data_IF_492451177747
#
_entry.id   IF_492451177747
#
_cell.length_a   1.000
_cell.length_b   1.000
_cell.length_c   1.000
_cell.angle_alpha   90.00
_cell.angle_beta   90.00
_cell.angle_gamma   90.00
#
_symmetry.space_group_name_H-M   'P 1'
#
loop_
_entity.id
_entity.type
_entity.pdbx_description
1 polymer ?
#
# COMPACT_ATOMS: atom_id res chain seq x y z
N UNK A 1 25.44 -7.23 11.69
CA UNK A 1 23.56 -7.06 11.84
C UNK A 1 23.44 -5.95 11.64
N UNK A 2 23.82 -4.42 12.21
CA UNK A 2 24.21 -3.41 11.67
C UNK A 2 23.66 -2.62 10.23
N UNK A 3 24.52 -3.18 9.25
CA UNK A 3 24.79 -3.06 8.11
C UNK A 3 23.53 -3.40 7.22
N UNK A 4 22.89 -4.41 7.30
CA UNK A 4 21.91 -4.83 6.82
C UNK A 4 20.54 -3.74 7.10
N UNK A 5 20.52 -3.33 8.04
CA UNK A 5 19.20 -2.40 8.16
C UNK A 5 19.31 -1.08 7.64
N UNK A 6 21.14 -0.13 8.26
CA UNK A 6 21.43 1.01 7.30
C UNK A 6 21.15 1.01 5.91
N UNK A 7 21.50 -0.47 4.99
CA UNK A 7 21.46 -0.04 3.99
C UNK A 7 19.55 -0.39 3.10
N UNK A 8 18.63 -1.17 4.09
CA UNK A 8 17.51 -1.12 3.51
C UNK A 8 17.03 0.72 4.00
N UNK A 9 17.21 1.28 4.81
CA UNK A 9 17.37 2.37 5.19
C UNK A 9 17.51 3.33 4.20
N UNK A 10 18.54 3.47 3.86
CA UNK A 10 19.33 3.81 2.61
C UNK A 10 18.66 4.04 1.22
N UNK A 11 18.10 2.28 1.16
CA UNK A 11 17.01 2.01 0.09
C UNK A 11 16.00 2.86 -0.26
N UNK A 12 14.98 2.84 1.03
CA UNK A 12 14.25 3.14 1.55
C UNK A 12 13.70 4.78 1.34
N UNK A 13 14.89 5.43 1.70
CA UNK A 13 15.36 6.90 1.51
C UNK A 13 15.95 7.52 0.00
N UNK A 14 16.03 6.40 -1.08
CA UNK A 14 16.70 7.02 -2.27
C UNK A 14 14.98 6.29 -3.33
N UNK A 15 14.24 5.46 -2.48
CA UNK A 15 13.17 5.71 -3.30
C UNK A 15 12.14 6.83 -3.14
N UNK A 16 11.51 7.17 -4.12
CA UNK A 16 10.16 8.58 -4.06
C UNK A 16 9.24 8.13 -4.47
N UNK A 17 8.98 6.71 -3.96
CA UNK A 17 7.74 6.91 -4.42
C UNK A 17 7.13 6.39 -3.28
N UNK A 18 5.77 7.19 -2.66
CA UNK A 18 4.94 6.70 -1.14
C UNK A 18 4.44 5.13 -1.34
N UNK A 19 5.84 4.30 -0.08
CA UNK A 19 5.23 3.29 0.34
C UNK A 19 5.44 3.17 1.66
N UNK A 20 3.94 2.40 2.02
CA UNK A 20 3.84 2.17 3.44
C UNK A 20 3.70 0.59 4.20
N UNK A 21 4.63 -0.13 4.91
CA UNK A 21 4.52 -1.97 5.27
C UNK A 21 3.93 -1.78 6.36
N UNK A 22 2.55 -2.70 5.92
CA UNK A 22 1.73 -2.75 7.95
C UNK A 22 2.21 -4.53 7.94
N UNK A 23 1.99 -4.65 9.17
CA UNK A 23 2.13 -6.28 9.80
C UNK A 23 0.41 -6.70 9.57
N UNK A 24 0.26 -8.12 10.02
CA UNK A 24 -1.28 -8.53 10.06
C UNK A 24 -1.61 -8.20 11.20
N UNK A 25 -1.44 -7.43 11.99
CA UNK A 25 -2.51 -6.61 12.88
C UNK A 25 -2.46 -5.03 12.68
N UNK A 26 -2.30 -4.87 10.75
CA UNK A 26 -2.07 -3.50 10.51
C UNK A 26 -1.30 -2.22 11.12
N UNK A 27 -0.20 -2.89 11.52
CA UNK A 27 0.64 -2.10 12.15
C UNK A 27 1.58 -1.53 11.34
N UNK A 28 1.88 -0.09 11.50
CA UNK A 28 3.18 0.05 10.73
C UNK A 28 4.58 -0.12 11.07
N UNK A 29 5.06 -0.96 9.89
CA UNK A 29 6.18 -1.37 10.25
C UNK A 29 7.58 -0.46 9.55
N UNK A 30 7.60 0.24 8.09
CA UNK A 30 8.43 1.15 7.46
C UNK A 30 7.27 1.83 6.55
N UNK A 31 7.76 2.94 6.86
CA UNK A 31 7.43 3.74 5.25
C UNK A 31 8.92 4.72 4.66
N UNK A 32 8.40 4.70 3.53
CA UNK A 32 9.66 5.34 2.98
C UNK A 32 9.60 6.96 2.88
N UNK A 33 10.75 7.81 2.75
CA UNK A 33 10.42 9.36 3.04
C UNK A 33 9.14 10.15 2.15
N UNK A 34 8.87 9.45 0.98
CA UNK A 34 7.61 9.72 0.15
C UNK A 34 6.74 9.90 0.94
N UNK A 35 5.97 8.66 1.68
CA UNK A 35 4.82 7.99 2.35
C UNK A 35 4.79 9.43 3.27
N UNK A 36 5.58 10.41 4.15
CA UNK A 36 5.48 11.57 4.47
C UNK A 36 3.91 12.47 3.70
N UNK A 37 4.34 12.86 2.88
CA UNK A 37 3.81 13.47 2.32
C UNK A 37 1.90 13.26 1.70
N UNK A 38 2.14 11.83 1.22
CA UNK A 38 1.28 11.38 0.80
C UNK A 38 -0.31 10.72 1.83
N UNK A 39 1.17 10.43 2.94
CA UNK A 39 -0.10 9.80 4.25
C UNK A 39 -0.05 10.62 5.55
N UNK A 40 1.01 11.63 5.67
CA UNK A 40 1.09 12.38 6.78
C UNK A 40 1.10 11.63 7.94
N UNK A 41 2.55 10.59 6.89
CA UNK A 41 3.11 9.55 8.18
C UNK A 41 4.79 10.07 8.85
N UNK A 42 4.76 9.96 10.07
CA UNK A 42 5.97 10.10 11.03
C UNK A 42 6.71 9.01 10.92
N UNK A 43 8.04 9.21 11.26
CA UNK A 43 8.95 7.91 11.87
C UNK A 43 8.65 7.62 13.58
N UNK A 44 7.76 8.21 13.92
CA UNK A 44 7.14 7.57 15.34
C UNK A 44 5.87 7.09 15.15
N UNK A 45 5.32 6.63 13.71
CA UNK A 45 4.34 6.29 13.66
C UNK A 45 4.43 4.71 13.83
N UNK A 46 5.94 4.11 13.27
CA UNK A 46 6.55 2.45 12.94
C UNK A 46 6.14 2.18 14.87
N UNK A 47 5.49 0.89 14.69
CA UNK A 47 4.44 0.19 15.83
C UNK A 47 3.02 0.97 15.69
N UNK A 48 2.78 2.25 14.94
CA UNK A 48 1.21 2.33 15.82
C UNK A 48 0.50 1.63 14.79
N UNK A 49 -1.29 1.54 14.53
CA UNK A 49 -2.17 1.42 13.35
C UNK A 49 -2.58 1.83 12.58
N UNK A 50 -2.59 1.28 11.57
CA UNK A 50 -2.20 2.59 10.37
C UNK A 50 -3.64 3.62 10.60
N UNK A 51 -5.02 2.87 10.86
CA UNK A 51 -5.52 3.44 11.12
C UNK A 51 -5.72 4.70 12.06
N UNK A 52 -4.73 4.87 13.00
CA UNK A 52 -4.70 6.04 13.42
C UNK A 52 -3.86 7.64 12.55
N UNK A 53 -2.93 7.12 11.26
CA UNK A 53 -2.55 7.92 10.06
C UNK A 53 -3.57 8.78 9.73
N UNK A 54 -3.82 10.00 9.85
CA UNK A 54 -4.23 10.65 8.55
C UNK A 54 -4.19 11.29 7.41
N UNK A 55 -4.20 10.17 6.56
CA UNK A 55 -3.75 10.32 5.28
C UNK A 55 -4.30 11.42 4.28
N UNK A 56 -3.88 12.06 3.50
CA UNK A 56 -4.04 13.37 2.87
C UNK A 56 -5.32 12.83 1.45
N UNK A 57 -5.13 11.51 1.37
CA UNK A 57 -5.61 11.13 0.79
C UNK A 57 -7.24 10.37 1.05
N UNK A 58 -8.19 10.59 0.23
CA UNK A 58 -9.44 9.89 0.39
C UNK A 58 -9.02 8.29 0.66
N UNK A 59 -9.84 7.41 1.42
CA UNK A 59 -9.18 5.72 1.72
C UNK A 59 -10.18 5.32 3.12
N UNK A 60 -11.25 5.66 2.68
CA UNK A 60 -12.57 5.77 4.01
C UNK A 60 -12.70 4.18 4.29
N UNK A 61 -12.24 3.15 3.39
CA UNK A 61 -12.24 1.60 3.28
C UNK A 61 -11.00 0.88 3.63
N UNK A 62 -9.62 1.66 4.02
CA UNK A 62 -8.84 1.14 3.76
C UNK A 62 -8.11 0.16 4.57
N UNK A 63 -8.79 -0.30 6.07
CA UNK A 63 -8.42 -0.96 6.59
C UNK A 63 -9.21 -2.22 5.89
N UNK A 64 -10.20 -2.48 5.86
CA UNK A 64 -11.08 -3.48 5.40
C UNK A 64 -9.90 -4.01 4.13
N UNK A 65 -10.00 -3.31 3.17
CA UNK A 65 -8.95 -3.46 1.85
C UNK A 65 -7.75 -4.25 2.28
N UNK A 66 -7.02 -3.67 3.32
CA UNK A 66 -5.70 -4.63 3.70
C UNK A 66 -6.22 -5.36 4.73
N UNK A 67 -7.35 -5.93 5.22
CA UNK A 67 -7.22 -7.46 6.03
C UNK A 67 -7.78 -8.27 4.56
N UNK A 68 -8.81 -7.53 3.80
CA UNK A 68 -9.01 -8.70 2.48
C UNK A 68 -7.77 -9.12 1.71
N UNK A 69 -6.54 -8.11 1.35
CA UNK A 69 -6.04 -8.44 0.82
C UNK A 69 -4.67 -9.70 1.50
N UNK A 70 -4.49 -9.02 2.72
CA UNK A 70 -3.84 -10.02 3.71
C UNK A 70 -4.58 -11.69 3.41
N UNK A 71 -6.24 -11.63 3.79
CA UNK A 71 -6.42 -12.66 3.72
C UNK A 71 -6.67 -13.53 2.75
N UNK A 72 -6.89 -12.69 1.24
CA UNK A 72 -7.09 -13.49 -0.21
C UNK A 72 -5.68 -13.39 -0.75
N UNK A 73 -4.96 -12.78 -0.43
CA UNK A 73 -3.46 -13.08 -1.20
C UNK A 73 -3.77 -12.34 -2.56
N UNK A 74 -4.19 -11.83 -2.57
CA UNK A 74 -4.81 -11.29 -3.76
C UNK A 74 -4.58 -9.88 -4.19
N UNK A 75 -3.64 -8.95 -4.82
CA UNK A 75 -3.39 -8.12 -4.92
C UNK A 75 -4.17 -6.91 -5.23
N UNK A 76 -4.48 -5.64 -4.80
CA UNK A 76 -5.88 -4.79 -5.18
C UNK A 76 -5.17 -3.15 -5.62
N UNK A 77 -5.95 -3.04 -6.42
CA UNK A 77 -5.35 -1.59 -7.54
C UNK A 77 -6.98 -0.76 -7.16
N UNK A 78 -6.60 0.35 -7.04
CA UNK A 78 -8.21 1.42 -7.25
C UNK A 78 -7.18 3.01 -7.14
N UNK A 79 -8.10 4.03 -8.33
CA UNK A 79 -8.43 4.72 -8.59
C UNK A 79 -7.69 5.69 -7.31
N UNK A 80 -7.36 7.04 -6.31
CA UNK A 80 -7.81 7.41 -5.36
C UNK A 80 -7.67 8.94 -5.89
N UNK A 81 -7.90 10.14 -4.88
CA UNK A 81 -7.80 11.25 -5.41
C UNK A 81 -7.81 12.08 -3.77
N UNK A 82 -6.52 12.48 -3.85
CA UNK A 82 -6.09 13.61 -2.45
C UNK A 82 -7.04 14.93 -2.64
N UNK A 83 -6.69 15.58 -1.16
CA UNK A 83 -7.48 17.21 -0.88
C UNK A 83 -7.42 17.99 -1.56
N UNK A 84 -6.23 17.88 -2.79
CA UNK A 84 -5.54 18.72 -3.72
C UNK A 84 -6.61 18.33 -4.93
N UNK A 85 -7.47 17.58 -4.95
CA UNK A 85 -7.36 16.95 -6.46
C UNK A 85 -6.79 16.04 -7.56
N UNK A 86 -5.59 15.79 -6.92
CA UNK A 86 -5.39 15.07 -7.39
C UNK A 86 -5.40 13.31 -7.62
N UNK A 87 -5.05 12.85 -9.00
CA UNK A 87 -5.60 11.30 -9.37
C UNK A 87 -3.97 10.50 -8.83
N UNK A 88 -4.48 9.92 -8.01
CA UNK A 88 -3.11 8.67 -7.70
C UNK A 88 -4.01 6.68 -8.13
N UNK A 89 -3.06 5.80 -8.56
CA UNK A 89 -3.49 4.44 -8.45
C UNK A 89 -2.71 4.04 -7.37
N UNK A 90 -4.03 3.82 -5.86
CA UNK A 90 -3.94 3.38 -4.78
C UNK A 90 -3.15 1.55 -5.13
N UNK A 91 -2.09 0.84 -5.02
CA UNK A 91 -1.94 -0.14 -4.52
C UNK A 91 -1.63 -0.90 -3.89
N UNK A 92 -2.19 -2.39 -3.35
CA UNK A 92 -1.96 -3.31 -1.95
C UNK A 92 -1.38 -4.07 -2.50
N UNK A 93 -0.72 -4.93 -1.72
CA UNK A 93 0.40 -5.90 -2.14
C UNK A 93 0.40 -6.65 -0.90
N UNK A 94 -0.47 -8.44 -0.57
CA UNK A 94 0.53 -9.20 -0.10
C UNK A 94 1.85 -9.29 0.17
N UNK A 95 2.48 -8.82 1.22
CA UNK A 95 4.09 -9.43 1.53
C UNK A 95 4.42 -10.30 2.46
N UNK A 96 4.99 -11.47 2.30
CA UNK A 96 5.55 -12.99 2.59
C UNK A 96 6.67 -12.89 3.46
N UNK A 97 6.94 -13.06 4.88
CA UNK A 97 8.35 -13.46 5.25
C UNK A 97 8.99 -14.04 4.89
N UNK A 98 10.51 -13.94 5.34
CA UNK A 98 11.17 -15.33 4.03
C UNK A 98 11.22 -16.38 5.02
N UNK A 99 10.15 -17.03 5.87
CA UNK A 99 9.95 -18.31 6.44
C UNK A 99 8.06 -18.50 5.76
N UNK A 100 7.99 -18.17 4.61
CA UNK A 100 6.74 -18.07 3.65
C UNK A 100 5.19 -17.61 4.49
N UNK A 101 5.70 -17.34 5.91
CA UNK A 101 4.22 -16.64 6.01
C UNK A 101 4.03 -15.47 5.75
N UNK A 102 3.15 -14.73 5.57
CA UNK A 102 1.95 -13.78 5.27
C UNK A 102 2.69 -12.81 7.00
N UNK A 103 2.88 -11.63 6.49
CA UNK A 103 3.14 -10.84 7.33
C UNK A 103 3.20 -9.21 7.48
N UNK A 104 1.94 -9.46 6.55
CA UNK A 104 1.04 -7.74 6.29
C UNK A 104 0.83 -7.58 4.89
N UNK A 105 0.86 -6.05 4.14
CA UNK A 105 0.63 -5.93 3.09
C UNK A 105 1.83 -4.34 3.14
N UNK A 106 1.68 -4.08 1.98
CA UNK A 106 2.51 -3.25 1.29
C UNK A 106 1.52 -1.94 0.63
N UNK A 107 1.66 -0.73 1.16
CA UNK A 107 0.55 -0.21 0.52
C UNK A 107 1.80 0.77 -0.46
N UNK A 108 1.24 1.46 -1.68
CA UNK A 108 1.98 2.16 -2.48
C UNK A 108 0.87 3.05 -2.92
N UNK A 109 1.58 4.28 -3.73
CA UNK A 109 0.71 5.55 -4.20
C UNK A 109 1.14 5.54 -5.81
N UNK A 110 1.42 5.90 -6.66
CA UNK A 110 1.63 6.13 -7.97
C UNK A 110 0.43 7.44 -8.21
N UNK A 111 1.34 8.27 -8.51
CA UNK A 111 0.39 9.51 -8.88
C UNK A 111 0.29 9.01 -10.38
N UNK A 112 -0.78 9.08 -11.47
CA UNK A 112 -1.23 9.15 -12.53
C UNK A 112 -1.66 10.65 -13.35
N UNK A 113 -1.53 11.43 -12.64
CA UNK A 113 -1.52 13.12 -13.30
C UNK A 113 -0.77 12.76 -14.16
N UNK A 114 0.49 12.45 -14.24
CA UNK A 114 1.76 12.89 -14.46
C UNK A 114 1.96 11.87 -15.81
N UNK A 115 1.28 11.49 -16.46
CA UNK A 115 1.31 10.54 -17.80
C UNK A 115 -0.13 10.24 -17.52
N UNK A 116 -0.82 10.46 -19.17
CA UNK A 116 -1.55 10.26 -19.92
C UNK A 116 -0.81 9.26 -20.85
N UNK A 117 0.04 8.14 -20.66
CA UNK A 117 0.45 7.31 -21.90
C UNK A 117 -0.41 5.90 -21.58
N UNK A 118 -1.34 5.57 -22.76
CA UNK A 118 -1.99 4.81 -22.80
C UNK A 118 -1.36 3.30 -22.93
N UNK A 119 -1.19 3.11 -21.66
CA UNK A 119 -0.57 1.54 -21.54
C UNK A 119 -1.53 0.35 -20.93
N UNK A 120 -1.92 -0.57 -21.80
CA UNK A 120 -2.10 -1.78 -21.49
C UNK A 120 -2.99 -2.35 -20.84
N UNK A 121 -4.17 -2.08 -20.96
CA UNK A 121 -5.13 -3.22 -19.75
C UNK A 121 -5.30 -4.13 -20.63
N UNK A 122 -4.32 -5.19 -20.66
CA UNK A 122 -4.19 -6.80 -20.86
C UNK A 122 -3.92 -7.25 -19.71
N UNK A 123 -4.77 -8.02 -19.40
CA UNK A 123 -4.46 -9.59 -18.38
C UNK A 123 -4.73 -9.42 -16.82
N UNK A 124 -5.09 -10.00 -16.40
CA UNK A 124 -6.28 -10.77 -16.23
C UNK A 124 -7.33 -11.00 -15.87
N UNK A 125 -8.47 -11.65 -15.80
CA UNK A 125 -9.52 -12.28 -14.92
C UNK A 125 -9.03 -12.77 -13.80
N UNK A 126 -9.92 -12.90 -12.95
CA UNK A 126 -10.57 -13.38 -11.77
C UNK A 126 -11.79 -12.88 -10.82
N UNK A 127 -13.39 -12.89 -11.19
CA UNK A 127 -14.05 -13.82 -10.74
C UNK A 127 -15.25 -13.50 -11.56
N UNK A 128 -16.13 -14.08 -12.91
CA UNK A 128 -17.32 -14.36 -12.70
C UNK A 128 -17.33 -15.07 -12.58
N UNK A 129 -17.72 -15.57 -10.70
CA UNK A 129 -18.72 -16.79 -10.72
C UNK A 129 -19.34 -16.82 -9.10
N UNK A 130 -19.93 -15.58 -8.74
CA UNK A 130 -20.80 -15.74 -7.84
C UNK A 130 -22.24 -15.70 -7.61
N UNK A 131 -23.15 -16.01 -8.54
CA UNK A 131 -24.57 -15.90 -7.88
C UNK A 131 -25.11 -17.90 -7.88
N UNK A 132 -25.19 -17.94 -7.21
CA UNK A 132 -25.22 -19.20 -6.84
C UNK A 132 -27.44 -19.05 -6.46
N UNK A 133 -28.25 -19.57 -7.43
CA UNK A 133 -29.32 -19.89 -7.41
C UNK A 133 -30.61 -18.80 -6.82
N UNK A 134 -31.52 -18.17 -7.60
CA UNK A 134 -32.77 -18.99 -7.30
C UNK A 134 -33.95 -19.03 -8.70
#
# INVERSE_FOLDING_TARGET
>A
MMQMNNDLNNLLASIQLPIIMVDNNLLVRRATPAARRAFNTLESDVGRPISHLKPNIHIPDLEDLLRQVIRTLVMYERRVTDNAGRHYSLRVRPYRTADNKIDGAVITLVDIDEKEEPDGSKAANAEKQFSPRK
#
